data_IF_374832322286
#
_entry.id   IF_374832322286
#
_cell.length_a   1.000
_cell.length_b   1.000
_cell.length_c   1.000
_cell.angle_alpha   90.00
_cell.angle_beta   90.00
_cell.angle_gamma   90.00
#
_symmetry.space_group_name_H-M   'P 1'
#
loop_
_entity.id
_entity.type
_entity.pdbx_description
1 polymer ?
#
# COMPACT_ATOMS: atom_id res chain seq x y z
N UNK A 1 3.20 -13.61 -15.85
CA UNK A 1 2.66 -11.93 -17.26
C UNK A 1 2.45 -12.50 -18.27
N UNK A 2 1.25 -11.86 -18.29
CA UNK A 2 0.36 -11.69 -19.51
C UNK A 2 1.63 -10.40 -19.95
N UNK A 3 1.93 -10.23 -21.57
CA UNK A 3 2.79 -9.43 -21.96
C UNK A 3 1.94 -8.06 -22.44
N UNK A 4 0.85 -7.87 -21.67
CA UNK A 4 0.34 -6.81 -22.04
C UNK A 4 1.08 -5.89 -20.96
N UNK A 5 1.20 -4.19 -21.40
CA UNK A 5 1.77 -3.22 -20.57
C UNK A 5 0.61 -2.47 -19.35
N UNK A 6 1.35 -2.68 -18.61
CA UNK A 6 -0.17 -2.37 -17.49
C UNK A 6 -0.50 -1.40 -17.44
N UNK A 7 -0.09 -0.12 -18.23
CA UNK A 7 -1.02 0.99 -18.72
C UNK A 7 -2.19 0.77 -19.15
N UNK A 8 -1.79 -0.19 -20.16
CA UNK A 8 -3.55 -0.62 -21.57
C UNK A 8 -4.23 -1.65 -20.14
N UNK A 9 -3.84 -2.27 -19.39
CA UNK A 9 -4.28 -2.83 -18.60
C UNK A 9 -5.70 -2.15 -17.34
N UNK A 10 -4.99 -0.65 -17.24
CA UNK A 10 -5.42 -0.07 -16.33
C UNK A 10 -6.47 1.07 -16.97
N UNK A 11 -5.91 1.37 -18.43
CA UNK A 11 -7.21 2.12 -19.42
C UNK A 11 -7.91 1.03 -20.10
N UNK A 12 -7.55 -0.44 -19.97
CA UNK A 12 -9.04 -1.27 -20.16
C UNK A 12 -9.59 -1.44 -18.89
N UNK A 13 -9.39 -0.90 -17.79
CA UNK A 13 -10.53 -1.18 -16.73
C UNK A 13 -11.13 -0.15 -16.56
N UNK A 14 -10.76 0.96 -17.04
CA UNK A 14 -11.47 2.15 -17.30
C UNK A 14 -12.40 2.28 -18.14
N UNK A 15 -11.79 1.73 -19.24
CA UNK A 15 -13.31 1.74 -20.47
C UNK A 15 -14.46 0.50 -20.11
N UNK A 16 -14.45 0.10 -18.97
CA UNK A 16 -15.46 -0.91 -18.56
C UNK A 16 -16.33 0.49 -17.91
N UNK A 17 -15.89 1.28 -17.25
CA UNK A 17 -17.16 2.37 -16.43
C UNK A 17 -16.83 3.36 -17.31
N UNK A 18 -16.41 4.06 -18.41
CA UNK A 18 -15.88 5.23 -19.55
C UNK A 18 -16.02 5.08 -21.01
N UNK A 19 -17.02 6.13 -21.48
CA UNK A 19 -17.44 5.45 -22.58
C UNK A 19 -15.68 5.87 -23.78
N UNK A 20 -15.22 5.65 -24.59
CA UNK A 20 -13.75 5.63 -25.47
C UNK A 20 -13.21 6.63 -25.59
N UNK A 21 -14.53 7.45 -25.99
CA UNK A 21 -14.15 8.80 -26.60
C UNK A 21 -13.89 10.21 -25.50
N UNK A 22 -14.49 9.56 -24.02
CA UNK A 22 -14.57 10.47 -22.97
C UNK A 22 -13.02 10.20 -22.59
N UNK A 23 -12.72 8.85 -22.61
CA UNK A 23 -11.30 8.45 -22.04
C UNK A 23 -10.05 8.91 -22.64
N UNK A 24 -10.62 8.84 -24.16
CA UNK A 24 -9.50 9.31 -24.83
C UNK A 24 -9.13 11.03 -25.03
N UNK A 25 -10.50 11.73 -24.48
CA UNK A 25 -10.26 13.29 -24.32
C UNK A 25 -9.77 13.67 -22.66
N UNK A 26 -9.76 12.80 -21.43
CA UNK A 26 -9.52 13.16 -20.58
C UNK A 26 -7.95 12.56 -20.59
N UNK A 27 -7.28 11.67 -21.26
CA UNK A 27 -6.12 10.99 -21.65
C UNK A 27 -5.28 12.28 -22.52
N UNK A 28 -5.88 12.75 -23.53
CA UNK A 28 -5.01 13.97 -24.02
C UNK A 28 -4.96 15.11 -22.96
N UNK A 29 -6.12 15.83 -22.21
CA UNK A 29 -6.00 16.61 -21.56
C UNK A 29 -4.85 16.36 -20.44
N UNK A 30 -4.72 15.55 -19.74
CA UNK A 30 -3.83 15.52 -18.83
C UNK A 30 -2.31 15.37 -19.49
N UNK A 31 -2.07 14.66 -20.78
CA UNK A 31 -0.96 14.48 -21.64
C UNK A 31 -0.25 15.70 -21.84
N UNK A 32 -0.78 17.26 -22.08
CA UNK A 32 -0.46 18.25 -22.67
C UNK A 32 -0.24 18.90 -20.82
N UNK A 33 -0.16 18.94 -19.90
CA UNK A 33 0.42 19.35 -18.80
C UNK A 33 1.81 18.85 -18.43
N UNK A 34 2.08 17.54 -19.41
CA UNK A 34 3.13 17.00 -18.84
C UNK A 34 4.37 16.95 -20.13
N UNK A 35 3.86 17.11 -21.28
CA UNK A 35 4.55 17.80 -22.42
C UNK A 35 5.18 18.80 -22.28
N UNK A 36 4.85 19.90 -21.13
CA UNK A 36 5.45 21.16 -20.53
C UNK A 36 6.76 20.73 -19.71
N UNK A 37 6.86 19.22 -19.16
CA UNK A 37 7.56 19.03 -18.12
C UNK A 37 9.19 18.20 -18.45
N UNK A 38 8.87 17.72 -19.97
CA UNK A 38 10.35 17.32 -20.92
C UNK A 38 10.45 16.01 -20.48
N UNK A 39 9.80 15.17 -19.60
CA UNK A 39 10.19 13.52 -19.37
C UNK A 39 9.56 12.37 -20.81
N UNK A 40 10.41 11.47 -21.20
CA UNK A 40 10.04 10.70 -22.77
C UNK A 40 9.58 9.75 -22.31
N UNK A 41 8.41 8.97 -23.12
CA UNK A 41 8.18 7.61 -23.20
C UNK A 41 7.15 7.19 -22.35
N UNK A 42 7.74 5.92 -21.77
CA UNK A 42 6.87 4.65 -20.99
C UNK A 42 6.52 4.96 -19.59
N UNK A 43 7.72 5.81 -18.34
CA UNK A 43 7.07 6.37 -17.22
C UNK A 43 6.10 7.46 -17.13
N UNK A 44 5.59 7.98 -18.54
CA UNK A 44 4.78 8.98 -18.77
C UNK A 44 3.47 7.85 -18.75
N UNK A 45 3.28 7.35 -19.58
CA UNK A 45 2.40 6.22 -19.77
C UNK A 45 1.65 5.67 -19.20
N UNK A 46 2.52 5.20 -17.96
CA UNK A 46 2.61 4.61 -16.46
C UNK A 46 1.90 5.83 -15.91
N UNK A 47 2.60 6.69 -15.18
CA UNK A 47 2.22 8.29 -14.59
C UNK A 47 0.35 8.49 -14.71
N UNK A 48 0.36 8.54 -16.00
CA UNK A 48 -0.52 9.21 -16.91
C UNK A 48 -1.83 7.98 -16.81
N UNK A 49 -1.58 6.96 -16.74
CA UNK A 49 -2.94 5.95 -16.51
C UNK A 49 -3.27 5.76 -15.26
N UNK A 50 -2.22 5.80 -14.35
CA UNK A 50 -2.15 6.11 -12.69
C UNK A 50 -3.21 7.15 -12.21
N UNK A 51 -2.66 8.23 -12.80
CA UNK A 51 -3.57 9.56 -12.64
C UNK A 51 -5.48 9.54 -13.32
N UNK A 52 -5.58 8.95 -14.52
CA UNK A 52 -6.89 8.87 -14.91
C UNK A 52 -7.38 7.94 -14.02
N UNK A 53 -6.88 7.25 -13.45
CA UNK A 53 -7.72 5.58 -13.08
C UNK A 53 -7.96 6.64 -11.03
N UNK A 54 -6.52 7.49 -10.81
CA UNK A 54 -7.16 7.83 -9.07
C UNK A 54 -8.32 9.25 -9.68
N UNK A 55 -8.09 10.00 -10.95
CA UNK A 55 -9.59 11.08 -10.55
C UNK A 55 -10.60 10.22 -11.15
N UNK A 56 -10.46 9.38 -11.94
CA UNK A 56 -11.91 8.45 -12.02
C UNK A 56 -13.08 9.04 -11.24
N UNK A 57 -14.51 8.95 -12.32
CA UNK A 57 -15.51 8.71 -11.40
C UNK A 57 -15.78 7.30 -9.96
N UNK A 58 -15.54 6.11 -10.58
CA UNK A 58 -15.13 5.02 -9.59
C UNK A 58 -14.50 5.76 -8.69
N UNK A 59 -13.17 5.59 -8.62
CA UNK A 59 -12.37 6.51 -7.41
C UNK A 59 -12.96 7.52 -6.57
N UNK A 60 -13.41 8.47 -7.25
CA UNK A 60 -14.20 9.59 -6.57
C UNK A 60 -15.67 9.19 -5.82
N UNK A 61 -16.37 8.10 -6.25
CA UNK A 61 -17.76 7.20 -5.58
C UNK A 61 -17.12 6.84 -4.00
N UNK A 62 -15.46 6.41 -4.14
CA UNK A 62 -15.15 5.47 -2.93
C UNK A 62 -13.96 6.26 -2.39
N UNK A 63 -13.81 7.38 -1.69
CA UNK A 63 -13.08 7.86 -1.27
C UNK A 63 -12.02 7.23 -0.46
N UNK A 64 -12.62 6.20 0.79
CA UNK A 64 -11.92 5.25 1.66
C UNK A 64 -10.79 4.45 0.67
N UNK A 65 -11.24 4.27 -0.93
CA UNK A 65 -10.37 3.61 -2.04
C UNK A 65 -9.07 4.45 -1.96
N UNK A 66 -8.90 5.62 -2.57
CA UNK A 66 -8.09 6.28 -2.30
C UNK A 66 -7.04 6.53 -1.05
N UNK A 67 -7.40 6.56 -0.06
CA UNK A 67 -7.12 6.68 1.08
C UNK A 67 -6.09 5.26 1.99
N UNK A 68 -6.97 4.37 1.62
CA UNK A 68 -6.29 2.81 1.74
C UNK A 68 -5.18 2.77 0.83
N UNK A 69 -4.87 3.38 -0.45
CA UNK A 69 -4.56 3.19 -1.57
C UNK A 69 -2.69 4.00 -0.80
N UNK A 70 -3.29 5.04 -0.43
CA UNK A 70 -1.66 5.95 0.05
C UNK A 70 -1.10 5.53 1.30
N UNK A 71 -2.08 4.69 2.10
CA UNK A 71 -1.89 3.82 3.39
C UNK A 71 -0.76 2.32 2.79
N UNK A 72 -1.03 1.39 2.10
CA UNK A 72 -1.12 0.28 1.22
C UNK A 72 0.24 0.99 0.76
N UNK A 73 0.34 2.17 -0.13
CA UNK A 73 1.64 1.94 -0.89
C UNK A 73 2.69 2.54 -0.41
N UNK A 74 2.73 2.83 1.24
CA UNK A 74 4.44 2.57 2.10
C UNK A 74 4.53 1.37 1.81
N UNK A 75 3.79 0.58 2.12
CA UNK A 75 4.29 -1.03 2.61
C UNK A 75 4.90 -1.90 1.09
N UNK A 76 5.89 -2.45 1.80
CA UNK A 76 6.45 -3.34 0.65
C UNK A 76 6.31 -4.38 0.29
N UNK A 77 5.96 -5.10 1.07
CA UNK A 77 4.56 -6.35 0.85
C UNK A 77 3.46 -6.37 0.63
N UNK A 78 3.07 -5.34 0.60
CA UNK A 78 1.26 -4.99 0.77
C UNK A 78 0.46 -5.32 2.32
N UNK A 79 -0.58 -4.99 2.01
CA UNK A 79 -1.72 -5.29 3.18
C UNK A 79 -2.49 -6.71 3.35
N UNK A 80 -2.19 -7.30 4.26
CA UNK A 80 -3.13 -8.25 4.22
C UNK A 80 -4.81 -8.03 4.52
N UNK A 81 -5.06 -8.63 3.42
CA UNK A 81 -6.56 -8.62 2.63
C UNK A 81 -7.35 -8.73 4.54
N UNK A 82 -6.90 -10.19 5.20
CA UNK A 82 -7.81 -10.27 5.75
C UNK A 82 -7.97 -9.26 7.38
N UNK A 83 -7.27 -8.49 7.50
CA UNK A 83 -6.61 -8.12 8.60
C UNK A 83 -6.68 -6.50 8.42
N UNK A 84 -7.43 -6.02 7.09
CA UNK A 84 -7.82 -4.24 6.82
C UNK A 84 -8.64 -3.95 8.05
N UNK A 85 -9.06 -4.79 8.39
CA UNK A 85 -9.97 -4.26 9.12
C UNK A 85 -9.35 -3.99 11.14
N UNK A 86 -8.72 -4.50 11.29
CA UNK A 86 -7.47 -4.46 12.31
C UNK A 86 -6.48 -3.45 12.32
N UNK A 87 -6.78 -2.95 10.66
CA UNK A 87 -5.09 -1.98 10.47
C UNK A 87 -5.86 -0.77 10.19
N UNK A 88 -7.27 -0.93 9.87
CA UNK A 88 -8.08 0.76 9.60
C UNK A 88 -9.53 0.30 10.46
N UNK A 89 -9.59 0.40 11.72
CA UNK A 89 -10.88 0.36 12.52
C UNK A 89 -11.55 1.77 12.42
N UNK A 90 -11.32 3.01 11.82
CA UNK A 90 -12.12 4.12 11.89
C UNK A 90 -12.65 4.21 10.38
N UNK A 91 -12.05 3.47 9.43
CA UNK A 91 -12.17 3.12 8.00
C UNK A 91 -14.03 2.95 7.49
N UNK A 92 -14.87 3.04 8.78
CA UNK A 92 -16.29 2.20 8.58
C UNK A 92 -16.35 0.80 8.02
N UNK A 93 -17.49 0.86 8.78
CA UNK A 93 -18.12 -0.64 8.27
C UNK A 93 -17.72 -1.41 7.32
N UNK A 94 -17.64 -2.37 7.80
CA UNK A 94 -16.74 -3.81 7.05
C UNK A 94 -17.30 -3.69 5.35
N UNK A 95 -18.53 -3.28 5.23
CA UNK A 95 -19.20 -3.48 3.80
C UNK A 95 -18.05 -2.49 3.44
N UNK A 96 -17.97 -0.56 3.64
CA UNK A 96 -17.20 0.31 3.05
C UNK A 96 -15.39 -0.67 2.81
N UNK A 97 -14.92 -0.69 3.92
CA UNK A 97 -13.82 -1.15 3.32
C UNK A 97 -13.91 -2.52 2.35
N UNK A 98 -14.69 -3.26 2.27
CA UNK A 98 -14.82 -4.65 0.79
C UNK A 98 -15.17 -3.49 -0.43
N UNK A 99 -16.24 -2.25 -0.26
CA UNK A 99 -16.23 -1.77 -1.49
C UNK A 99 -15.01 -1.21 -1.85
N UNK A 100 -14.28 -0.35 -1.05
CA UNK A 100 -13.07 0.70 -1.25
C UNK A 100 -12.26 -1.07 -1.90
N UNK A 101 -12.17 -1.93 -1.37
CA UNK A 101 -11.08 -2.63 -1.93
C UNK A 101 -11.44 -3.14 -2.90
N UNK A 102 -12.57 -3.46 -3.39
CA UNK A 102 -13.19 -3.87 -4.83
C UNK A 102 -12.06 -2.71 -5.54
N UNK A 103 -12.84 -1.09 -5.66
CA UNK A 103 -12.44 -0.21 -6.27
C UNK A 103 -11.02 -0.41 -6.50
N UNK A 104 -10.19 -0.31 -5.33
CA UNK A 104 -8.76 -0.42 -6.09
C UNK A 104 -8.11 -1.92 -6.67
N UNK A 105 -8.84 -3.08 -6.57
CA UNK A 105 -9.08 -3.92 -7.54
C UNK A 105 -9.23 -3.93 -9.01
N UNK A 106 -10.64 -3.13 -9.12
CA UNK A 106 -11.24 -2.92 -10.24
C UNK A 106 -10.35 -2.21 -11.54
N UNK A 107 -9.72 -1.08 -10.62
CA UNK A 107 -9.14 -0.18 -11.38
C UNK A 107 -7.62 -0.21 -11.67
N UNK A 108 -7.24 -1.95 -11.17
CA UNK A 108 -5.93 -2.23 -11.43
C UNK A 108 -4.81 -1.36 -10.49
N UNK A 109 -5.11 -0.51 -9.60
CA UNK A 109 -4.29 0.04 -8.49
C UNK A 109 -3.09 -1.07 -7.93
N UNK A 110 -3.76 -2.31 -7.51
CA UNK A 110 -3.39 -3.62 -6.44
C UNK A 110 -3.63 -4.45 -7.44
N UNK A 111 -2.96 -5.51 -6.89
CA UNK A 111 -3.17 -6.92 -6.92
C UNK A 111 -3.27 -7.20 -5.72
N UNK A 112 -4.40 -8.63 -6.10
CA UNK A 112 -4.94 -9.89 -4.80
C UNK A 112 -3.31 -10.77 -5.22
N UNK A 113 -2.35 -11.16 -4.25
CA UNK A 113 -1.29 -11.93 -4.59
C UNK A 113 -1.12 -12.55 -3.04
N UNK A 114 -1.74 -13.96 -3.38
CA UNK A 114 -2.01 -15.13 -2.16
C UNK A 114 -3.00 -14.10 -0.78
N UNK A 115 -3.84 -13.69 -1.22
CA UNK A 115 -4.55 -12.78 0.10
C UNK A 115 -3.80 -11.45 0.43
N UNK A 116 -3.08 -11.37 -0.22
CA UNK A 116 -2.28 -9.50 0.11
C UNK A 116 -2.11 -8.34 -1.31
N UNK A 117 -3.07 -7.32 -0.60
CA UNK A 117 -3.33 -5.90 -1.68
C UNK A 117 -2.20 -5.60 -2.08
N UNK A 118 -1.14 -6.02 -3.11
CA UNK A 118 0.03 -5.43 -3.49
C UNK A 118 -0.37 -4.23 -4.18
N UNK A 119 0.38 -2.77 -3.95
CA UNK A 119 0.82 -1.88 -5.11
C UNK A 119 1.89 -1.96 -5.59
N UNK A 120 2.15 -1.90 -7.02
CA UNK A 120 2.75 -2.10 -7.91
C UNK A 120 3.84 -1.41 -8.25
N UNK A 121 5.61 -1.68 -7.76
CA UNK A 121 6.41 -0.51 -7.56
C UNK A 121 6.01 1.12 -8.12
N UNK A 122 5.80 0.98 -9.23
CA UNK A 122 5.53 2.22 -9.83
C UNK A 122 4.72 2.75 -9.36
N UNK A 123 3.44 2.24 -9.36
CA UNK A 123 2.14 3.13 -8.56
C UNK A 123 2.53 3.48 -7.14
N UNK A 124 3.48 2.38 -6.26
CA UNK A 124 3.73 3.18 -5.03
C UNK A 124 4.97 4.22 -5.45
N UNK A 125 5.83 4.01 -6.34
CA UNK A 125 6.81 5.63 -6.40
C UNK A 125 5.64 6.64 -6.83
N UNK A 126 4.48 6.42 -7.89
CA UNK A 126 3.58 7.58 -8.12
C UNK A 126 3.15 8.29 -6.58
N UNK A 127 3.11 7.15 -5.84
CA UNK A 127 1.92 8.11 -4.86
C UNK A 127 2.91 8.53 -3.72
N UNK A 128 3.90 8.14 -3.53
CA UNK A 128 4.82 8.62 -2.32
C UNK A 128 5.31 10.05 -3.27
N UNK A 129 5.55 9.95 -4.46
CA UNK A 129 6.22 11.22 -4.94
C UNK A 129 5.49 12.30 -5.03
N UNK A 130 4.25 12.43 -5.08
CA UNK A 130 3.04 12.82 -5.86
C UNK A 130 1.92 13.26 -5.67
N UNK A 131 1.43 12.47 -4.42
CA UNK A 131 0.08 12.52 -3.89
C UNK A 131 0.48 12.49 -2.55
N UNK A 132 -0.41 13.01 -2.15
CA UNK A 132 -1.00 13.97 -0.69
C UNK A 132 -0.62 12.88 0.27
N UNK A 133 -0.09 12.35 1.47
CA UNK A 133 -0.30 11.62 2.26
C UNK A 133 -1.55 11.28 2.75
N UNK A 134 -1.42 10.21 3.41
CA UNK A 134 -2.99 9.87 4.42
C UNK A 134 -3.42 10.45 5.32
N UNK A 135 -4.43 10.73 5.85
CA UNK A 135 -5.33 11.36 6.91
C UNK A 135 -4.19 10.83 8.32
N UNK A 136 -3.96 11.71 9.05
CA UNK A 136 -2.96 11.33 10.26
C UNK A 136 -3.55 10.49 10.91
N UNK A 137 -4.94 9.90 11.11
CA UNK A 137 -5.69 9.65 12.09
C UNK A 137 -5.71 7.51 11.52
N UNK A 138 -6.00 7.65 10.37
CA UNK A 138 -5.51 6.23 9.38
C UNK A 138 -4.29 5.75 9.45
N UNK A 139 -3.47 6.82 9.21
CA UNK A 139 -1.84 6.61 9.51
C UNK A 139 -1.64 6.26 11.39
N UNK A 140 -2.08 6.77 12.53
CA UNK A 140 -2.09 6.47 13.37
C UNK A 140 -2.44 5.22 13.87
N UNK A 141 -3.25 4.44 13.13
CA UNK A 141 -4.44 3.38 13.13
C UNK A 141 -3.02 2.39 12.52
N UNK A 142 -2.80 2.39 11.63
CA UNK A 142 -1.79 1.73 11.07
C UNK A 142 -0.37 1.21 11.72
N UNK A 143 0.14 2.57 12.04
CA UNK A 143 1.00 2.55 12.78
C UNK A 143 0.81 1.59 14.29
N UNK A 144 -0.20 2.01 15.23
CA UNK A 144 -0.30 0.84 15.95
C UNK A 144 -0.88 -0.62 15.72
N UNK A 145 -1.51 -0.62 14.44
CA UNK A 145 -1.83 -2.33 14.53
C UNK A 145 0.14 -3.13 13.91
N UNK A 146 0.84 -1.97 13.50
CA UNK A 146 2.36 -2.58 13.01
C UNK A 146 3.20 -2.69 14.70
N UNK A 147 2.65 -1.80 15.38
CA UNK A 147 3.45 -1.57 16.62
C UNK A 147 2.81 -2.91 17.86
N UNK A 148 1.53 -3.43 17.58
CA UNK A 148 1.23 -4.17 18.55
C UNK A 148 1.91 -5.71 17.50
N UNK A 149 1.71 -5.50 16.81
CA UNK A 149 2.69 -6.84 15.97
C UNK A 149 3.82 -6.85 16.02
N UNK A 150 4.73 -6.16 16.20
CA UNK A 150 5.60 -6.15 16.36
C UNK A 150 6.24 -6.27 18.08
N UNK A 151 5.15 -5.85 19.28
CA UNK A 151 5.19 -6.31 20.82
C UNK A 151 4.80 -7.71 20.53
N UNK A 152 3.88 -8.27 19.90
CA UNK A 152 4.10 -9.22 20.08
C UNK A 152 4.88 -10.56 19.88
N UNK A 153 6.14 -10.03 19.49
CA UNK A 153 7.47 -10.64 18.69
C UNK A 153 8.49 -10.91 20.06
N UNK A 154 7.91 -9.85 20.81
CA UNK A 154 8.74 -9.90 22.35
C UNK A 154 8.40 -10.92 23.39
N UNK A 155 7.60 -11.84 23.14
CA UNK A 155 7.43 -13.17 24.37
C UNK A 155 8.26 -13.85 23.88
N UNK A 156 9.29 -14.17 23.19
CA UNK A 156 10.52 -14.92 22.89
C UNK A 156 10.75 -15.59 23.99
N UNK A 157 10.37 -16.92 23.69
CA UNK A 157 11.43 -17.78 25.38
C UNK A 157 10.32 -18.42 26.23
N UNK A 158 8.92 -18.09 26.13
CA UNK A 158 8.06 -18.64 26.73
C UNK A 158 7.71 -19.63 25.48
N UNK A 159 6.75 -20.94 26.07
CA UNK A 159 6.16 -22.05 25.59
C UNK A 159 5.39 -22.05 24.49
N UNK A 160 5.42 -20.88 23.76
CA UNK A 160 4.25 -20.36 22.57
C UNK A 160 4.92 -20.12 21.56
N UNK A 161 6.33 -19.83 21.85
CA UNK A 161 7.45 -18.79 20.55
C UNK A 161 7.28 -19.12 18.93
N UNK A 162 7.10 -20.25 18.79
CA UNK A 162 7.12 -20.18 17.12
C UNK A 162 6.51 -20.01 16.54
N UNK A 163 4.77 -20.02 17.27
CA UNK A 163 3.69 -19.56 16.29
C UNK A 163 3.87 -18.00 16.64
N UNK A 164 4.03 -17.38 17.72
CA UNK A 164 4.21 -16.14 18.27
C UNK A 164 4.88 -15.37 16.71
N UNK A 165 6.14 -15.48 16.42
CA UNK A 165 6.96 -15.13 15.55
C UNK A 165 6.29 -15.09 14.34
N UNK A 166 5.99 -16.28 13.92
CA UNK A 166 4.68 -16.50 11.92
C UNK A 166 4.95 -15.33 11.36
N UNK A 167 3.89 -14.17 11.98
CA UNK A 167 3.37 -13.07 11.52
C UNK A 167 4.35 -12.41 11.40
N UNK A 168 4.95 -11.80 12.68
CA UNK A 168 6.13 -10.32 12.63
C UNK A 168 6.87 -10.70 11.60
N UNK A 169 7.86 -12.24 11.56
CA UNK A 169 8.71 -12.37 10.60
C UNK A 169 8.38 -12.26 9.23
N UNK A 170 6.87 -12.58 8.54
CA UNK A 170 6.25 -12.61 7.92
C UNK A 170 6.29 -11.19 7.00
N UNK A 171 5.47 -10.05 8.38
CA UNK A 171 5.27 -8.92 8.43
C UNK A 171 6.60 -7.70 8.16
N UNK A 172 8.25 -8.25 8.58
CA UNK A 172 9.06 -8.11 9.04
C UNK A 172 9.20 -6.61 8.26
N UNK A 173 9.25 -6.70 6.81
CA UNK A 173 9.63 -5.46 5.95
C UNK A 173 8.30 -4.15 5.93
N UNK A 174 7.28 -4.62 6.68
CA UNK A 174 6.30 -3.63 6.87
C UNK A 174 6.17 -3.08 8.19
N UNK A 175 6.62 -3.91 8.84
CA UNK A 175 7.34 -3.61 10.37
C UNK A 175 7.94 -2.26 10.48
N UNK A 176 8.96 -2.58 9.52
CA UNK A 176 10.68 -1.85 9.90
C UNK A 176 10.27 -0.41 8.91
N UNK A 177 9.07 -0.52 7.41
CA UNK A 177 9.14 0.50 7.17
C UNK A 177 8.18 1.38 7.93
N UNK A 178 7.15 1.12 8.08
CA UNK A 178 5.94 1.71 8.84
C UNK A 178 6.90 2.49 10.12
N UNK A 179 8.26 1.47 10.85
CA UNK A 179 8.53 2.20 11.90
C UNK A 179 9.86 3.62 11.62
N UNK A 180 10.56 3.10 10.51
CA UNK A 180 11.04 4.12 9.78
C UNK A 180 10.34 5.57 9.74
N UNK A 181 9.44 5.23 9.24
CA UNK A 181 8.41 6.38 8.71
C UNK A 181 7.93 7.56 10.03
N UNK A 182 7.00 6.29 11.23
CA UNK A 182 7.30 7.04 12.90
C UNK A 182 8.28 7.59 12.75
N UNK A 183 9.34 7.21 13.30
CA UNK A 183 10.68 7.40 13.38
C UNK A 183 11.36 9.10 12.92
N UNK A 184 11.14 9.32 11.84
CA UNK A 184 10.91 10.98 10.65
C UNK A 184 9.95 11.66 11.40
N UNK A 185 8.53 11.15 11.81
CA UNK A 185 7.16 12.06 12.31
C UNK A 185 6.98 12.01 13.46
N UNK A 186 7.94 11.56 14.40
CA UNK A 186 7.52 11.45 15.79
C UNK A 186 8.52 10.95 16.51
N UNK A 187 8.70 11.00 17.95
CA UNK A 187 9.70 10.60 18.53
C UNK A 187 8.83 8.90 19.02
N UNK A 188 9.71 8.08 18.53
CA UNK A 188 9.43 6.34 18.85
C UNK A 188 9.33 6.18 20.30
N UNK A 189 8.51 5.53 20.66
CA UNK A 189 8.61 4.53 21.89
C UNK A 189 9.58 3.55 22.30
N UNK A 190 10.52 3.78 23.29
CA UNK A 190 11.17 3.34 23.81
C UNK A 190 10.81 1.62 23.47
N UNK A 191 9.71 0.94 23.79
CA UNK A 191 9.64 -0.81 23.82
C UNK A 191 9.77 -0.70 22.15
N UNK A 192 9.56 0.01 20.99
CA UNK A 192 9.36 -0.65 19.81
C UNK A 192 11.00 -0.76 19.17
N UNK A 193 12.10 0.43 19.65
CA UNK A 193 13.21 0.19 19.77
C UNK A 193 13.95 -0.99 20.23
N UNK A 194 13.47 -1.21 21.05
CA UNK A 194 13.71 -2.62 21.75
C UNK A 194 13.26 -4.05 20.81
N UNK A 195 12.01 -3.56 20.56
CA UNK A 195 11.57 -4.47 19.55
C UNK A 195 12.03 -4.82 18.16
N UNK A 196 12.53 -3.75 17.29
CA UNK A 196 13.34 -3.48 16.19
C UNK A 196 15.30 -4.55 16.58
N UNK A 197 15.20 -4.09 17.28
CA UNK A 197 17.12 -4.71 17.89
C UNK A 197 16.77 -6.51 18.64
N UNK A 198 15.86 -6.39 18.69
CA UNK A 198 15.87 -7.92 19.51
C UNK A 198 15.44 -8.66 17.95
N UNK A 199 14.12 -8.30 16.60
CA UNK A 199 14.47 -8.98 15.52
C UNK A 199 15.28 -8.90 15.41
N UNK A 200 16.04 -7.83 14.95
CA UNK A 200 17.51 -7.93 13.92
C UNK A 200 18.68 -9.16 14.39
N UNK A 201 18.64 -9.06 16.18
CA UNK A 201 19.52 -10.26 16.99
C UNK A 201 19.16 -11.78 16.37
N UNK A 202 17.33 -12.09 16.35
CA UNK A 202 17.18 -13.14 15.69
C UNK A 202 17.67 -13.55 14.32
N UNK A 203 17.43 -12.45 13.26
CA UNK A 203 17.59 -12.61 12.14
C UNK A 203 19.42 -12.59 11.65
N UNK A 204 19.99 -12.31 12.71
CA UNK A 204 21.57 -12.56 12.76
C UNK A 204 22.10 -14.28 12.98
N UNK A 205 21.35 -14.32 14.39
CA UNK A 205 21.34 -15.87 14.98
C UNK A 205 21.02 -17.03 13.94
N UNK A 206 19.98 -17.44 13.21
CA UNK A 206 19.34 -17.80 12.14
C UNK A 206 20.10 -17.93 10.86
N UNK A 207 21.27 -17.18 10.53
CA UNK A 207 21.88 -16.92 9.51
C UNK A 207 23.56 -17.69 9.50
N UNK A 208 23.63 -18.23 11.15
CA UNK A 208 25.14 -19.09 11.46
C UNK A 208 24.61 -20.46 12.10
N UNK A 209 23.40 -20.95 11.84
CA UNK A 209 23.00 -22.32 11.87
C UNK A 209 22.60 -22.88 10.70
N UNK A 210 23.45 -22.31 9.41
CA UNK A 210 23.06 -23.25 8.04
C UNK A 210 24.37 -22.58 7.35
#
# INVERSE_FOLDING_TARGET
MDGVPRPLVILASLAQATPPLQLLDWYRAEGTQIVKKGRRGRDMDFDHSTRLSINCLTMQQHPHALEILRLIAILPDGAEKARLEEMFPTMTRQRELGEATRTLLQLALVEDYFGYLKVLAPIRNFMQHRYPPAQAAHWQELEQYYERLAQSGVHVGKSRGAECMKRPTKEFRNVVTVMRHALTTSTPPAPLIEAIVESARFAWVAKEDN
#
